data_IF_919534705233
#
_entry.id   IF_919534705233
#
_cell.length_a   1.000
_cell.length_b   1.000
_cell.length_c   1.000
_cell.angle_alpha   90.00
_cell.angle_beta   90.00
_cell.angle_gamma   90.00
#
_symmetry.space_group_name_H-M   'P 1'
#
loop_
_entity.id
_entity.type
_entity.pdbx_description
1 polymer ?
#
# COMPACT_ATOMS: atom_id res chain seq x y z
N UNK A 1 -34.86 -2.39 2.54
CA UNK A 1 -32.87 -2.17 3.62
C UNK A 1 -32.36 -2.48 2.80
N UNK A 2 -31.59 -2.00 1.98
CA UNK A 2 -30.22 -2.74 0.55
C UNK A 2 -29.39 -2.92 2.18
N UNK A 3 -29.17 -4.54 2.58
CA UNK A 3 -27.70 -4.76 3.01
C UNK A 3 -26.13 -4.87 2.29
N UNK A 4 -26.21 -3.71 1.85
CA UNK A 4 -24.80 -4.06 0.69
C UNK A 4 -24.16 -2.72 1.29
N UNK A 5 -23.76 -3.06 2.43
CA UNK A 5 -23.01 -2.36 3.69
C UNK A 5 -21.77 -3.51 4.21
N UNK A 6 -20.03 -3.41 3.70
CA UNK A 6 -19.02 -4.01 3.88
C UNK A 6 -19.29 -5.30 3.98
N UNK A 7 -19.45 -6.04 2.77
CA UNK A 7 -18.14 -7.76 3.19
C UNK A 7 -17.13 -6.89 2.86
N UNK A 8 -16.30 -7.83 4.21
CA UNK A 8 -14.61 -7.61 4.30
C UNK A 8 -14.02 -9.18 3.65
N UNK A 9 -14.95 -9.30 2.20
CA UNK A 9 -14.54 -10.51 1.44
C UNK A 9 -13.07 -10.30 0.93
N UNK A 10 -12.14 -9.92 0.61
CA UNK A 10 -10.96 -9.90 0.41
C UNK A 10 -9.87 -8.34 1.30
N UNK A 11 -9.91 -8.58 2.02
CA UNK A 11 -9.10 -7.31 2.50
C UNK A 11 -7.39 -7.02 1.90
N UNK A 12 -7.30 -8.48 1.16
CA UNK A 12 -5.77 -8.71 0.82
C UNK A 12 -6.37 -8.28 -1.15
N UNK A 13 -5.91 -7.02 -1.39
CA UNK A 13 -6.01 -6.79 -2.75
C UNK A 13 -4.68 -6.59 -3.68
N UNK A 14 -4.83 -7.80 -4.79
CA UNK A 14 -3.39 -7.89 -5.15
C UNK A 14 -3.64 -6.87 -6.66
N UNK A 15 -1.93 -6.36 -6.24
CA UNK A 15 -1.92 -5.02 -7.45
C UNK A 15 -1.96 -5.42 -8.44
N UNK A 16 -2.29 -4.41 -9.49
CA UNK A 16 -2.27 -4.61 -11.25
C UNK A 16 -0.95 -4.67 -11.45
N UNK A 17 -0.94 -5.35 -12.33
CA UNK A 17 0.49 -5.58 -12.18
C UNK A 17 1.39 -4.31 -13.60
N UNK A 18 0.69 -3.59 -14.37
CA UNK A 18 1.00 -2.90 -14.99
C UNK A 18 1.32 -1.40 -13.84
N UNK A 19 0.70 -1.57 -13.04
CA UNK A 19 0.72 -0.34 -12.40
C UNK A 19 2.37 -0.47 -11.35
N UNK A 20 2.09 -1.50 -11.18
CA UNK A 20 4.27 -1.98 -9.86
C UNK A 20 5.00 -2.37 -11.17
N UNK A 21 4.90 -2.38 -12.17
CA UNK A 21 5.67 -2.47 -13.37
C UNK A 21 6.48 -1.18 -13.60
N UNK A 22 5.35 0.15 -13.80
CA UNK A 22 5.88 1.08 -14.28
C UNK A 22 6.46 1.72 -12.37
N UNK A 23 5.96 1.48 -11.67
CA UNK A 23 6.22 2.36 -10.54
C UNK A 23 8.09 1.16 -9.77
N UNK A 24 7.71 0.37 -9.95
CA UNK A 24 9.00 -0.60 -10.01
C UNK A 24 10.43 -0.12 -10.70
N UNK A 25 9.95 0.31 -12.08
CA UNK A 25 10.80 0.71 -13.52
C UNK A 25 11.50 1.67 -12.81
N UNK A 26 10.67 2.59 -12.06
CA UNK A 26 10.63 4.32 -11.37
C UNK A 26 11.98 4.27 -10.08
N UNK A 27 11.29 3.45 -9.47
CA UNK A 27 12.09 3.07 -7.76
C UNK A 27 12.40 2.19 -7.57
N UNK A 28 12.56 0.76 -7.77
CA UNK A 28 13.97 -0.42 -8.06
C UNK A 28 13.30 -0.82 -7.16
N UNK A 29 12.26 -1.49 -6.87
CA UNK A 29 11.51 -1.83 -5.23
C UNK A 29 12.07 -3.48 -4.95
N UNK A 30 12.44 -3.63 -3.58
CA UNK A 30 13.62 -5.20 -3.64
C UNK A 30 12.66 -5.10 -2.15
N UNK A 31 11.72 -4.84 -1.87
CA UNK A 31 10.89 -5.16 0.00
C UNK A 31 9.17 -5.04 -0.15
N UNK A 32 8.92 -6.06 -0.25
CA UNK A 32 7.20 -6.04 -0.13
C UNK A 32 6.68 -6.98 1.39
N UNK A 33 6.29 -6.05 1.62
CA UNK A 33 6.48 -6.01 3.64
C UNK A 33 4.75 -6.53 3.78
N UNK A 34 4.14 -6.39 2.84
CA UNK A 34 2.42 -6.93 3.06
C UNK A 34 1.72 -7.97 2.13
N UNK A 35 2.71 -9.10 1.73
CA UNK A 35 2.84 -10.31 0.69
C UNK A 35 2.37 -11.25 1.16
N UNK A 36 1.59 -12.35 0.47
CA UNK A 36 1.36 -13.85 0.43
C UNK A 36 2.81 -13.99 -0.64
N UNK A 37 2.88 -15.45 -0.35
CA UNK A 37 3.94 -15.87 -1.58
C UNK A 37 3.76 -16.12 -2.88
N UNK A 38 2.28 -16.26 -2.84
CA UNK A 38 2.11 -15.88 -4.62
C UNK A 38 1.60 -14.73 -5.20
N UNK A 39 1.33 -13.67 -4.11
CA UNK A 39 1.04 -12.17 -4.86
C UNK A 39 2.12 -11.69 -4.25
N UNK A 40 3.79 -12.10 -3.94
CA UNK A 40 4.62 -10.81 -3.85
C UNK A 40 5.07 -9.88 -4.85
N UNK A 41 5.42 -9.30 -5.00
CA UNK A 41 6.14 -8.11 -5.98
C UNK A 41 7.63 -8.05 -5.46
N UNK A 42 8.14 -8.09 -4.38
CA UNK A 42 9.94 -8.59 -4.66
C UNK A 42 9.99 -9.48 -4.23
N UNK A 43 11.59 -10.03 -4.52
CA UNK A 43 11.88 -11.22 -3.91
C UNK A 43 12.20 -11.35 -2.16
N UNK A 44 12.49 -9.92 -1.52
CA UNK A 44 11.77 -9.93 -0.17
C UNK A 44 10.70 -9.91 0.16
N UNK A 45 9.29 -10.61 1.08
CA UNK A 45 8.35 -10.26 0.91
C UNK A 45 8.24 -11.03 2.49
N UNK A 46 7.09 -10.15 3.32
CA UNK A 46 6.80 -10.33 4.91
C UNK A 46 5.32 -10.93 4.41
N UNK A 47 5.23 -12.61 5.38
CA UNK A 47 3.44 -12.57 5.02
C UNK A 47 3.29 -12.98 6.27
N UNK A 48 1.86 -12.40 6.65
CA UNK A 48 1.30 -12.41 7.96
C UNK A 48 1.46 -12.56 9.19
N UNK A 49 2.22 -14.02 8.67
CA UNK A 49 3.05 -14.56 9.97
C UNK A 49 4.32 -14.21 10.33
N UNK A 50 5.01 -13.63 9.26
CA UNK A 50 6.29 -12.70 9.61
C UNK A 50 6.13 -11.74 10.38
N UNK A 51 4.75 -10.74 10.08
CA UNK A 51 4.18 -9.53 10.40
C UNK A 51 5.39 -8.65 9.88
N UNK A 52 4.98 -7.79 9.09
CA UNK A 52 5.89 -6.74 8.31
C UNK A 52 5.40 -5.69 8.86
N UNK A 53 4.58 -5.36 9.73
CA UNK A 53 4.62 -4.16 10.78
C UNK A 53 5.37 -4.46 11.59
N UNK A 54 6.21 -5.57 12.05
CA UNK A 54 7.23 -5.43 13.20
C UNK A 54 8.45 -5.81 12.67
N UNK A 55 8.94 -5.66 11.65
CA UNK A 55 9.86 -5.93 11.07
C UNK A 55 10.41 -4.29 10.45
N UNK A 56 12.24 -4.64 10.09
CA UNK A 56 12.95 -2.63 9.98
C UNK A 56 12.73 -2.79 8.57
N UNK A 57 12.57 -2.11 7.93
CA UNK A 57 12.73 -1.69 6.82
C UNK A 57 13.75 -0.79 5.99
N UNK A 58 14.69 -0.52 6.51
CA UNK A 58 15.65 0.03 6.96
C UNK A 58 16.58 -0.11 5.73
N UNK A 59 17.01 0.69 4.55
CA UNK A 59 18.00 0.28 3.36
C UNK A 59 16.82 -0.07 2.51
N UNK A 60 16.08 -0.43 2.67
CA UNK A 60 15.17 -0.62 1.22
C UNK A 60 14.27 0.07 0.42
N UNK A 61 13.83 -0.14 -1.11
CA UNK A 61 13.25 0.49 -1.17
C UNK A 61 11.84 -0.08 -1.54
N UNK A 62 11.20 -0.20 -1.21
CA UNK A 62 9.47 -0.77 -0.96
C UNK A 62 8.26 -0.32 -1.00
N UNK A 63 7.87 -0.98 -1.84
CA UNK A 63 6.22 -1.11 -2.51
C UNK A 63 5.46 -1.66 -1.10
N UNK A 64 5.05 -1.07 -0.51
CA UNK A 64 3.57 -0.82 0.04
C UNK A 64 2.14 -0.84 -0.18
N UNK A 65 1.33 -2.75 -0.34
CA UNK A 65 0.00 -2.60 -0.72
C UNK A 65 -0.41 -3.31 0.25
N UNK A 66 -0.46 -2.65 1.63
CA UNK A 66 -1.40 -3.35 2.78
C UNK A 66 -2.52 -3.84 2.81
N UNK A 67 -3.61 -5.09 3.65
CA UNK A 67 -4.93 -4.81 3.55
C UNK A 67 -5.41 -3.67 3.80
N UNK A 68 -6.74 -3.50 2.92
CA UNK A 68 -7.41 -1.94 3.40
C UNK A 68 -8.30 -2.36 4.99
N UNK A 69 -8.11 -2.86 5.88
CA UNK A 69 -8.71 -3.44 6.83
C UNK A 69 -8.89 -2.67 8.14
N UNK A 70 -8.92 -2.49 9.40
CA UNK A 70 -8.58 -2.03 10.75
C UNK A 70 -7.21 -1.53 10.56
N UNK A 71 -5.96 -2.06 10.36
CA UNK A 71 -4.76 -1.83 10.44
C UNK A 71 -4.23 -0.53 9.36
N UNK A 72 -5.12 -0.32 8.80
CA UNK A 72 -4.71 1.06 7.37
C UNK A 72 -4.12 2.04 8.54
N UNK A 73 -4.14 2.19 9.67
CA UNK A 73 -3.89 3.40 10.23
C UNK A 73 -2.33 3.02 10.95
N UNK A 74 -1.85 1.89 10.97
CA UNK A 74 -0.88 1.02 11.65
C UNK A 74 -0.14 1.04 10.37
N UNK A 75 -0.07 0.71 9.26
CA UNK A 75 0.48 0.76 8.01
C UNK A 75 0.89 1.98 7.50
N UNK A 76 -0.04 2.77 7.39
CA UNK A 76 0.39 4.11 7.21
C UNK A 76 1.71 4.64 8.17
N UNK A 77 1.30 5.12 9.06
CA UNK A 77 2.42 5.22 10.18
C UNK A 77 3.68 4.46 9.98
N UNK A 78 3.35 3.64 9.98
CA UNK A 78 4.60 2.55 9.95
C UNK A 78 5.81 2.77 8.39
N UNK A 79 4.74 3.35 7.21
CA UNK A 79 5.84 3.88 6.04
C UNK A 79 6.18 4.89 6.28
N UNK A 80 5.59 5.77 7.01
CA UNK A 80 6.34 6.94 7.40
C UNK A 80 7.47 7.08 8.13
N UNK A 81 7.06 6.43 9.41
CA UNK A 81 8.11 5.85 9.81
C UNK A 81 9.84 5.40 9.65
N UNK A 82 9.56 4.64 8.44
CA UNK A 82 10.66 3.45 7.74
C UNK A 82 10.90 4.23 6.87
N UNK A 83 10.01 5.46 6.27
CA UNK A 83 10.85 6.37 4.94
C UNK A 83 11.95 7.16 5.56
N UNK A 84 11.76 7.58 6.86
CA UNK A 84 12.98 8.62 7.78
C UNK A 84 13.79 7.98 7.98
N UNK A 85 14.39 6.22 7.78
CA UNK A 85 15.60 5.94 7.94
C UNK A 85 16.28 6.07 6.80
N UNK A 86 17.84 6.19 6.92
CA UNK A 86 18.76 6.54 5.72
C UNK A 86 18.59 5.26 4.57
N UNK A 87 18.52 5.75 3.77
CA UNK A 87 18.61 4.91 2.52
C UNK A 87 17.35 3.82 2.13
N UNK A 88 16.41 4.70 3.00
CA UNK A 88 15.08 4.05 2.57
C UNK A 88 14.18 4.83 1.47
N UNK A 89 13.65 4.36 0.88
CA UNK A 89 12.46 5.01 0.01
C UNK A 89 11.24 3.81 0.19
N UNK A 90 10.44 4.34 0.42
CA UNK A 90 8.71 4.02 0.89
C UNK A 90 7.88 4.67 -0.10
N UNK A 91 7.27 3.86 -1.10
CA UNK A 91 6.06 3.79 -2.25
C UNK A 91 4.87 3.04 -1.45
N UNK A 92 3.95 3.66 -1.36
CA UNK A 92 2.75 3.15 -0.73
C UNK A 92 0.86 3.36 -1.71
N UNK A 93 0.54 2.24 -2.16
CA UNK A 93 -0.56 2.21 -2.87
C UNK A 93 -1.99 2.04 -1.55
N UNK A 94 -2.62 2.92 -1.48
CA UNK A 94 -4.10 3.42 -1.01
C UNK A 94 -5.25 3.65 -1.12
N UNK A 95 -6.41 3.69 -0.57
CA UNK A 95 -7.47 4.38 -0.69
C UNK A 95 -7.34 6.03 -0.78
N UNK A 96 -7.76 6.60 -1.39
CA UNK A 96 -7.30 8.24 -1.60
C UNK A 96 -8.59 9.08 -0.43
N UNK A 97 -8.78 8.58 0.70
CA UNK A 97 -9.47 8.54 2.14
C UNK A 97 -8.81 10.03 2.99
N UNK A 98 -8.83 11.48 2.00
CA UNK A 98 -8.35 12.54 2.75
C UNK A 98 -9.08 13.04 4.27
N UNK A 99 -10.16 12.11 4.51
CA UNK A 99 -10.94 12.40 5.54
C UNK A 99 -10.29 11.99 7.25
N UNK A 100 -9.37 10.86 6.83
CA UNK A 100 -8.74 10.20 7.68
C UNK A 100 -8.10 10.96 8.20
N UNK A 101 -8.05 10.13 9.79
CA UNK A 101 -6.74 10.33 10.78
C UNK A 101 -5.13 10.40 10.34
N UNK A 102 -5.01 9.24 9.70
CA UNK A 102 -3.43 8.79 9.14
C UNK A 102 -3.28 9.88 8.12
N UNK A 103 -4.12 10.18 7.20
CA UNK A 103 -3.91 11.20 6.43
C UNK A 103 -3.81 12.15 6.65
N UNK A 104 -4.64 13.06 7.58
CA UNK A 104 -3.70 14.48 8.58
C UNK A 104 -2.27 14.04 8.98
N UNK A 105 -2.22 12.66 10.21
CA UNK A 105 -1.20 12.48 10.46
C UNK A 105 0.76 12.18 9.54
N UNK A 106 0.03 11.49 8.80
CA UNK A 106 1.35 10.63 8.22
C UNK A 106 1.23 11.12 6.71
N UNK A 107 0.30 11.89 5.61
CA UNK A 107 0.55 12.16 4.44
C UNK A 107 0.57 13.55 4.48
N UNK A 108 -0.31 14.15 4.70
CA UNK A 108 -0.93 15.67 4.40
C UNK A 108 0.33 16.27 4.57
N UNK A 109 1.21 17.18 3.87
CA UNK A 109 1.95 17.99 4.27
C UNK A 109 3.20 17.18 4.72
N UNK A 110 3.71 15.97 4.46
CA UNK A 110 4.50 15.35 4.95
C UNK A 110 5.39 13.91 3.92
N UNK A 111 4.13 13.31 3.50
CA UNK A 111 4.58 12.81 1.75
C UNK A 111 5.56 13.74 1.17
N UNK A 112 6.46 13.24 0.48
CA UNK A 112 7.14 13.79 -0.64
C UNK A 112 6.71 14.01 -1.49
N UNK A 113 5.35 13.33 -1.90
CA UNK A 113 4.98 13.33 -3.00
C UNK A 113 3.49 12.54 -3.42
N UNK A 114 2.32 12.72 -3.88
CA UNK A 114 1.09 12.17 -3.69
C UNK A 114 0.88 12.12 -5.32
N UNK A 115 0.30 11.06 -5.70
CA UNK A 115 0.20 10.76 -7.40
C UNK A 115 -1.59 10.04 -7.33
N UNK A 116 -2.58 11.17 -7.39
CA UNK A 116 -4.03 10.40 -7.90
C UNK A 116 -4.09 9.50 -8.76
N UNK A 117 -4.73 8.49 -8.83
CA UNK A 117 -5.10 7.74 -9.85
C UNK A 117 -6.17 8.13 -10.17
N UNK A 118 -6.59 8.16 -11.67
CA UNK A 118 -7.44 8.88 -12.89
C UNK A 118 -8.09 7.22 -12.72
N UNK A 119 -9.52 7.44 -11.97
CA UNK A 119 -10.41 6.13 -12.56
C UNK A 119 -10.51 4.97 -11.30
N UNK A 120 -10.38 4.25 -11.74
CA UNK A 120 -11.27 3.36 -10.57
C UNK A 120 -9.91 1.96 -10.71
N UNK A 121 -8.76 1.21 -10.03
CA UNK A 121 -7.82 0.57 -10.17
C UNK A 121 -8.78 -1.13 -10.14
N UNK A 122 -8.74 -2.03 -10.88
CA UNK A 122 -8.86 -3.63 -10.75
C UNK A 122 -7.71 -4.38 -10.42
N UNK A 123 -8.13 -5.02 -9.20
CA UNK A 123 -7.18 -5.72 -8.30
C UNK A 123 -7.29 -6.80 -8.62
N UNK A 124 -5.96 -7.44 -9.38
CA UNK A 124 -5.66 -9.25 -9.63
C UNK A 124 -7.07 -9.24 -10.58
N UNK A 125 -7.61 -10.64 -10.56
CA UNK A 125 -8.32 -11.25 -11.74
C UNK A 125 -9.87 -10.56 -11.37
N UNK A 126 -10.30 -9.27 -10.33
CA UNK A 126 -11.94 -9.08 -10.58
C UNK A 126 -12.43 -8.41 -11.53
N UNK A 127 -13.41 -9.04 -11.18
CA UNK A 127 -14.65 -8.69 -12.34
C UNK A 127 -15.09 -6.77 -12.16
N UNK A 128 -15.07 -6.47 -10.88
CA UNK A 128 -15.27 -4.81 -10.96
C UNK A 128 -13.90 -3.96 -10.34
N UNK A 129 -14.05 -3.02 -11.08
CA UNK A 129 -12.99 -1.87 -10.53
C UNK A 129 -13.35 -1.31 -8.60
N UNK A 130 -11.91 -1.66 -8.29
CA UNK A 130 -12.42 -0.76 -6.65
C UNK A 130 -13.58 0.03 -6.60
N UNK A 131 -14.52 0.27 -5.46
CA UNK A 131 -15.92 0.82 -5.12
C UNK A 131 -14.98 1.90 -4.49
N UNK A 132 -13.90 2.39 -4.19
CA UNK A 132 -12.93 3.45 -3.85
C UNK A 132 -11.93 4.04 -4.76
N UNK A 133 -11.53 5.54 -4.73
CA UNK A 133 -10.63 6.09 -5.65
C UNK A 133 -8.90 5.28 -4.78
N UNK A 134 -8.13 5.23 -5.41
CA UNK A 134 -6.61 5.30 -5.07
C UNK A 134 -5.73 6.64 -5.73
N UNK A 135 -4.50 6.29 -4.18
CA UNK A 135 -3.67 7.06 -4.43
C UNK A 135 -2.36 6.47 -4.38
N UNK A 136 -1.19 6.81 -4.68
CA UNK A 136 0.08 6.46 -4.64
C UNK A 136 0.55 7.47 -3.84
N UNK A 137 1.08 6.74 -2.46
CA UNK A 137 1.96 8.55 -1.93
C UNK A 137 3.54 7.69 -1.60
N UNK A 138 4.33 8.26 -1.62
CA UNK A 138 5.55 8.82 -1.73
C UNK A 138 6.42 9.22 -0.16
N UNK A 139 6.65 8.40 0.40
CA UNK A 139 7.37 9.41 1.65
C UNK A 139 8.88 9.24 1.49
#
# INVERSE_FOLDING_TARGET
MNSVLFSSASDVWATPQDLFDELNKEFGFNLDPCALPDNAKCEKYFTPEINGLSQCWGGYVVFCNPPYGRQIYDWVKKCYEESRKPGTTVVMLIPARTDTRYFHEFIYHKAKEIRFIKGRLKFGNAKNAAPFPSMIVIF
#
